data_IF_358598948916
#
_entry.id   IF_358598948916
#
_cell.length_a   1.000
_cell.length_b   1.000
_cell.length_c   1.000
_cell.angle_alpha   90.00
_cell.angle_beta   90.00
_cell.angle_gamma   90.00
#
_symmetry.space_group_name_H-M   'P 1'
#
loop_
_entity.id
_entity.type
_entity.pdbx_description
1 polymer ?
#
# COMPACT_ATOMS: atom_id res chain seq x y z
N UNK A 1 -5.78 -2.14 -34.88
CA UNK A 1 -5.03 -1.04 -33.86
C UNK A 1 -4.91 0.18 -34.52
N UNK A 2 -5.41 0.99 -33.64
CA UNK A 2 -5.30 2.47 -34.38
C UNK A 2 -3.65 3.06 -34.60
N UNK A 3 -2.94 3.16 -35.11
CA UNK A 3 -1.60 3.63 -35.79
C UNK A 3 -1.71 4.76 -34.57
N UNK A 4 -0.53 5.09 -33.95
CA UNK A 4 -0.40 5.69 -33.00
C UNK A 4 0.24 6.97 -34.31
N UNK A 5 -0.43 8.24 -34.01
CA UNK A 5 0.11 9.25 -34.99
C UNK A 5 1.35 9.58 -34.26
N UNK A 6 2.55 10.40 -35.29
CA UNK A 6 3.82 10.80 -34.51
C UNK A 6 3.59 11.74 -33.72
N UNK A 7 4.47 12.03 -32.84
CA UNK A 7 4.37 13.25 -31.80
C UNK A 7 4.53 14.42 -32.09
N UNK A 8 5.39 14.68 -33.79
CA UNK A 8 4.88 15.75 -34.43
C UNK A 8 3.48 16.44 -34.97
N UNK A 9 3.23 15.23 -35.83
CA UNK A 9 1.85 15.51 -36.00
C UNK A 9 0.85 16.08 -34.99
N UNK A 10 0.59 15.40 -33.73
CA UNK A 10 -0.29 15.81 -32.33
C UNK A 10 0.16 17.40 -32.11
N UNK A 11 1.18 17.61 -32.20
CA UNK A 11 1.93 19.09 -31.67
C UNK A 11 1.04 19.94 -33.06
N UNK A 12 1.36 19.64 -34.36
CA UNK A 12 0.84 20.61 -35.35
C UNK A 12 -0.67 20.29 -35.73
N UNK A 13 -2.07 19.23 -34.52
CA UNK A 13 -3.03 19.64 -35.12
C UNK A 13 -3.98 21.22 -34.65
N UNK A 14 -4.66 21.09 -35.01
CA UNK A 14 -5.49 22.78 -35.04
C UNK A 14 -6.56 22.42 -34.15
N UNK A 15 -6.27 22.46 -32.66
CA UNK A 15 -7.79 22.41 -32.17
C UNK A 15 -8.53 23.21 -32.33
N UNK A 16 -8.76 24.82 -32.97
CA UNK A 16 -9.74 25.47 -33.25
C UNK A 16 -10.16 25.54 -34.81
N UNK A 17 -9.24 24.09 -35.63
CA UNK A 17 -10.18 24.48 -36.78
C UNK A 17 -11.48 23.88 -36.92
N UNK A 18 -12.77 23.59 -37.12
CA UNK A 18 -13.83 23.24 -37.30
C UNK A 18 -14.08 21.67 -37.63
N UNK A 19 -12.86 21.43 -38.76
CA UNK A 19 -13.17 19.68 -38.69
C UNK A 19 -12.22 19.30 -37.90
N UNK A 20 -11.17 19.22 -37.72
CA UNK A 20 -10.63 18.55 -36.32
C UNK A 20 -11.46 18.94 -34.91
N UNK A 21 -12.31 19.57 -34.68
CA UNK A 21 -12.86 19.75 -33.70
C UNK A 21 -14.07 18.44 -33.36
N UNK A 22 -14.70 18.31 -34.69
CA UNK A 22 -15.68 17.15 -35.17
C UNK A 22 -14.96 15.63 -34.66
N UNK A 23 -13.36 15.38 -34.80
CA UNK A 23 -12.59 14.66 -34.27
C UNK A 23 -12.40 14.11 -33.49
N UNK A 24 -11.77 15.15 -32.72
CA UNK A 24 -11.44 15.71 -30.86
C UNK A 24 -12.53 15.11 -30.21
N UNK A 25 -14.17 15.54 -30.76
CA UNK A 25 -15.21 15.34 -30.02
C UNK A 25 -15.81 14.05 -29.77
N UNK A 26 -15.39 13.18 -31.16
CA UNK A 26 -15.50 12.18 -31.16
C UNK A 26 -14.72 10.78 -30.67
N UNK A 27 -14.05 11.66 -29.54
CA UNK A 27 -13.40 10.73 -28.63
C UNK A 27 -14.06 10.45 -27.42
N UNK A 28 -13.91 9.26 -26.76
CA UNK A 28 -14.97 8.74 -25.73
C UNK A 28 -14.83 9.69 -24.06
N UNK A 29 -13.75 10.50 -24.61
CA UNK A 29 -13.41 11.14 -23.07
C UNK A 29 -12.42 10.82 -22.13
N UNK A 30 -11.88 9.49 -22.28
CA UNK A 30 -10.83 9.02 -21.61
C UNK A 30 -9.40 8.78 -21.99
N UNK A 31 -9.13 9.92 -21.54
CA UNK A 31 -7.48 10.07 -21.94
C UNK A 31 -6.56 8.94 -21.02
N UNK A 32 -7.15 8.50 -20.22
CA UNK A 32 -6.19 7.31 -19.32
C UNK A 32 -7.10 5.99 -19.26
N UNK A 33 -7.08 5.20 -19.82
CA UNK A 33 -7.87 3.67 -20.12
C UNK A 33 -7.36 3.25 -18.58
N UNK A 34 -8.06 3.74 -16.96
CA UNK A 34 -7.87 3.17 -16.17
C UNK A 34 -8.98 3.03 -15.14
N UNK A 35 -9.04 2.14 -14.64
CA UNK A 35 -10.42 1.43 -13.90
C UNK A 35 -10.82 2.33 -12.30
N UNK A 36 -12.09 2.67 -12.08
CA UNK A 36 -12.51 3.86 -11.60
C UNK A 36 -11.51 3.65 -10.43
N UNK A 37 -11.50 2.26 -9.66
CA UNK A 37 -10.96 1.57 -8.41
C UNK A 37 -9.54 2.04 -8.33
N UNK A 38 -8.51 1.41 -9.34
CA UNK A 38 -7.27 1.76 -9.69
C UNK A 38 -6.96 3.55 -9.33
N UNK A 39 -7.93 4.36 -10.22
CA UNK A 39 -7.26 5.77 -9.83
C UNK A 39 -7.69 5.72 -8.41
N UNK A 40 -8.61 5.88 -7.50
CA UNK A 40 -8.97 6.18 -6.36
C UNK A 40 -7.69 5.25 -5.45
N UNK A 41 -7.38 4.11 -6.00
CA UNK A 41 -6.60 3.64 -5.34
C UNK A 41 -5.09 4.63 -5.19
N UNK A 42 -5.13 5.03 -6.43
CA UNK A 42 -3.48 5.77 -6.90
C UNK A 42 -3.67 6.75 -5.97
N UNK A 43 -4.44 7.62 -5.81
CA UNK A 43 -5.06 8.93 -5.06
C UNK A 43 -4.77 8.31 -3.41
N UNK A 44 -5.83 7.38 -3.37
CA UNK A 44 -5.10 7.77 -1.50
C UNK A 44 -3.69 6.54 -1.43
N UNK A 45 -2.86 5.67 -2.16
CA UNK A 45 -1.79 6.30 -2.02
C UNK A 45 -0.64 7.28 -2.50
N UNK A 46 -0.65 8.17 -3.23
CA UNK A 46 -0.22 9.35 -3.00
C UNK A 46 -0.79 10.28 -1.83
N UNK A 47 -1.79 10.20 -1.80
CA UNK A 47 -1.93 11.23 -0.38
C UNK A 47 -1.30 11.04 0.80
N UNK A 48 -1.08 9.11 1.04
CA UNK A 48 -0.81 8.46 2.25
C UNK A 48 0.59 8.66 2.35
N UNK A 49 1.57 8.33 0.96
CA UNK A 49 2.86 8.77 0.58
C UNK A 49 3.68 10.31 0.92
N UNK A 50 2.35 11.32 0.49
CA UNK A 50 2.86 12.47 0.99
C UNK A 50 2.67 13.09 2.08
N UNK A 51 1.51 12.19 3.20
CA UNK A 51 1.65 12.29 4.27
C UNK A 51 3.40 11.47 5.49
N UNK A 52 2.94 10.33 4.76
CA UNK A 52 4.35 9.82 5.60
C UNK A 52 5.89 10.57 5.14
N UNK A 53 5.89 11.27 4.07
CA UNK A 53 7.03 12.21 3.65
C UNK A 53 7.26 13.31 4.84
N UNK A 54 6.08 14.15 5.10
CA UNK A 54 6.01 15.13 5.80
C UNK A 54 6.80 14.92 7.31
N UNK A 55 5.95 13.50 8.04
CA UNK A 55 6.75 12.89 9.01
C UNK A 55 8.10 12.47 9.22
N UNK A 56 8.60 12.52 8.01
CA UNK A 56 9.80 11.92 7.81
C UNK A 56 11.12 13.06 7.70
N UNK A 57 10.38 14.30 7.24
CA UNK A 57 10.54 16.04 7.00
C UNK A 57 11.07 16.40 8.70
N UNK A 58 9.84 15.99 9.45
CA UNK A 58 9.99 16.06 10.94
C UNK A 58 10.62 15.82 11.35
N UNK A 59 10.64 14.49 11.38
CA UNK A 59 11.99 13.13 11.99
C UNK A 59 13.27 13.83 11.39
N UNK A 60 13.57 13.85 10.44
CA UNK A 60 15.17 14.12 10.26
C UNK A 60 15.32 15.24 10.74
N UNK A 61 14.70 16.50 10.61
CA UNK A 61 14.88 17.30 11.37
C UNK A 61 15.06 17.27 12.80
N UNK A 62 14.59 16.80 13.69
CA UNK A 62 14.86 16.19 14.84
C UNK A 62 16.20 15.45 15.72
N UNK A 63 16.64 14.95 14.08
CA UNK A 63 17.65 13.89 14.66
C UNK A 63 18.77 14.84 15.14
N UNK A 64 18.73 15.78 14.12
CA UNK A 64 20.07 16.91 14.87
C UNK A 64 19.83 17.52 15.78
N UNK A 65 19.69 17.69 16.87
CA UNK A 65 19.03 18.08 18.55
C UNK A 65 19.64 17.00 19.47
N UNK A 66 20.23 17.98 20.03
CA UNK A 66 21.25 17.17 21.31
C UNK A 66 20.35 16.04 22.31
N UNK A 67 18.55 16.63 22.25
CA UNK A 67 18.07 15.73 23.39
C UNK A 67 17.60 13.85 22.42
N UNK A 68 18.22 13.86 21.29
CA UNK A 68 17.86 12.88 20.27
C UNK A 68 18.45 11.34 20.95
N UNK A 69 17.89 10.82 21.70
CA UNK A 69 18.53 9.27 22.03
C UNK A 69 18.14 7.68 21.07
N UNK A 70 19.24 7.44 21.13
CA UNK A 70 18.68 6.09 19.88
C UNK A 70 17.88 4.93 20.84
N UNK A 71 16.94 4.83 20.45
CA UNK A 71 16.01 3.44 20.37
C UNK A 71 16.23 2.25 20.45
N UNK A 72 16.31 1.06 21.52
CA UNK A 72 17.04 -0.34 21.53
C UNK A 72 15.96 -0.56 20.62
N UNK A 73 16.36 -1.87 19.68
CA UNK A 73 16.03 -2.90 18.71
C UNK A 73 15.31 -3.62 19.07
N UNK A 74 14.26 -3.79 19.47
CA UNK A 74 13.84 -5.26 19.62
C UNK A 74 14.25 -6.73 18.31
N UNK A 75 14.44 -7.73 18.59
CA UNK A 75 14.65 -8.65 17.62
C UNK A 75 12.70 -8.80 17.31
N UNK A 76 11.58 -8.61 18.15
CA UNK A 76 10.50 -8.92 17.71
C UNK A 76 9.93 -8.08 16.54
N UNK A 77 10.83 -6.79 16.46
CA UNK A 77 10.35 -5.94 15.32
C UNK A 77 11.09 -6.48 13.67
N UNK A 78 12.21 -7.59 13.75
CA UNK A 78 12.46 -7.92 12.88
C UNK A 78 11.44 -8.95 12.35
N UNK A 79 11.40 -9.88 13.43
CA UNK A 79 9.78 -10.86 13.37
C UNK A 79 8.81 -10.08 12.26
N UNK A 80 8.17 -9.21 12.84
CA UNK A 80 7.35 -7.67 11.99
C UNK A 80 7.74 -8.46 11.01
N UNK A 81 8.50 -7.40 10.68
CA UNK A 81 9.27 -7.57 9.23
C UNK A 81 8.88 -8.68 8.70
N UNK A 82 9.78 -9.55 8.89
CA UNK A 82 9.83 -11.08 7.77
C UNK A 82 8.61 -11.56 7.64
N UNK A 83 7.29 -10.93 8.82
CA UNK A 83 5.72 -11.52 8.26
C UNK A 83 5.49 -10.87 7.24
N UNK A 84 5.22 -9.24 7.31
CA UNK A 84 5.07 -8.29 6.34
C UNK A 84 6.26 -8.62 4.24
N UNK A 85 7.26 -9.18 5.10
CA UNK A 85 7.70 -9.43 3.57
C UNK A 85 6.96 -10.91 3.02
N UNK A 86 6.71 -11.90 4.21
CA UNK A 86 6.18 -13.37 3.86
C UNK A 86 5.22 -13.07 3.19
N UNK A 87 3.73 -12.03 3.79
CA UNK A 87 2.89 -11.79 3.33
C UNK A 87 2.75 -11.20 1.76
N UNK A 88 3.75 -10.31 1.43
CA UNK A 88 4.15 -9.39 -0.21
C UNK A 88 4.55 -10.76 -0.86
N UNK A 89 5.19 -11.71 -0.52
CA UNK A 89 5.69 -12.69 -1.30
C UNK A 89 4.58 -13.54 -1.61
N UNK A 90 3.48 -14.31 -0.09
CA UNK A 90 2.43 -14.86 -1.02
C UNK A 90 1.02 -14.06 -1.93
N UNK A 91 0.96 -12.74 -1.69
CA UNK A 91 0.37 -12.22 -2.38
C UNK A 91 0.93 -11.95 -3.86
N UNK A 92 2.32 -11.97 -4.10
CA UNK A 92 2.04 -12.16 -5.71
C UNK A 92 1.79 -13.43 -6.38
N UNK A 93 1.93 -14.36 -5.18
CA UNK A 93 1.40 -15.77 -6.22
C UNK A 93 -0.20 -16.26 -6.03
N UNK A 94 -0.51 -15.01 -4.99
CA UNK A 94 -2.44 -14.96 -4.98
C UNK A 94 -2.53 -14.14 -6.35
N UNK A 95 -1.85 -12.93 -7.19
CA UNK A 95 -2.40 -12.76 -8.01
C UNK A 95 -1.96 -13.58 -9.73
N UNK A 96 -0.43 -14.44 -9.66
CA UNK A 96 -0.52 -15.06 -10.77
C UNK A 96 -1.38 -15.93 -10.22
N UNK A 97 -2.18 -16.85 -9.26
CA UNK A 97 -2.95 -17.79 -9.12
C UNK A 97 -4.42 -17.18 -9.91
N UNK A 98 -4.86 -15.88 -9.39
CA UNK A 98 -5.87 -14.74 -10.33
C UNK A 98 -5.61 -14.98 -11.63
N UNK A 99 -5.00 -14.69 -12.01
CA UNK A 99 -4.99 -14.56 -13.62
C UNK A 99 -5.09 -16.23 -14.07
N UNK A 100 -4.57 -17.04 -13.48
CA UNK A 100 -4.53 -18.42 -13.87
C UNK A 100 -6.44 -18.25 -13.65
N UNK A 101 -6.92 -18.00 -13.53
CA UNK A 101 -8.81 -18.26 -12.94
C UNK A 101 -8.49 -19.95 -11.88
N UNK A 102 -7.46 -19.93 -10.83
CA UNK A 102 -7.35 -21.00 -10.02
C UNK A 102 -8.10 -20.39 -8.44
N UNK A 103 -9.39 -19.83 -8.37
CA UNK A 103 -9.68 -19.33 -7.36
C UNK A 103 -9.85 -20.42 -6.05
N UNK A 104 -9.61 -21.51 -6.02
CA UNK A 104 -9.46 -22.14 -4.56
C UNK A 104 -7.93 -21.83 -4.16
N UNK A 105 -6.89 -21.52 -4.84
CA UNK A 105 -5.84 -21.28 -4.70
C UNK A 105 -5.61 -19.86 -3.84
N UNK A 106 -6.38 -19.02 -4.73
CA UNK A 106 -6.43 -17.78 -4.73
C UNK A 106 -7.29 -17.41 -2.64
N UNK A 107 -8.21 -18.19 -2.67
CA UNK A 107 -8.69 -18.06 -1.62
C UNK A 107 -7.85 -18.22 -0.47
N UNK A 108 -7.15 -19.81 -0.45
CA UNK A 108 -6.46 -20.35 0.32
C UNK A 108 -5.48 -19.08 0.70
N UNK A 109 -4.89 -18.55 -0.51
CA UNK A 109 -3.61 -17.44 -0.05
C UNK A 109 -4.26 -16.49 0.80
N UNK A 110 -5.63 -15.88 0.37
CA UNK A 110 -6.06 -14.56 0.95
C UNK A 110 -6.19 -14.79 2.55
N UNK A 111 -6.44 -16.40 2.77
CA UNK A 111 -6.62 -16.55 4.36
C UNK A 111 -5.49 -16.13 4.98
N UNK A 112 -4.33 -16.76 4.46
CA UNK A 112 -2.74 -16.81 4.82
C UNK A 112 -2.43 -15.35 4.98
N UNK A 113 -3.04 -14.42 3.92
CA UNK A 113 -2.25 -13.16 4.09
C UNK A 113 -2.78 -12.63 5.22
N UNK A 114 -4.66 -13.06 5.54
CA UNK A 114 -4.67 -12.10 6.44
C UNK A 114 -4.63 -12.59 7.64
N UNK A 115 -4.50 -13.73 7.92
CA UNK A 115 -3.56 -14.54 9.21
C UNK A 115 -2.24 -13.59 9.44
N UNK A 116 -1.42 -13.59 8.97
CA UNK A 116 0.04 -13.10 8.72
C UNK A 116 -0.36 -11.39 8.82
N UNK A 117 -1.08 -10.71 8.71
CA UNK A 117 -1.43 -9.01 8.24
C UNK A 117 -1.99 -9.10 10.16
N UNK A 118 -2.63 -9.93 11.02
CA UNK A 118 -3.22 -10.17 12.18
C UNK A 118 -1.88 -10.73 12.80
N UNK A 119 -0.86 -11.23 12.53
CA UNK A 119 0.25 -11.82 13.18
C UNK A 119 1.23 -10.42 13.44
N UNK A 120 1.31 -9.87 12.25
CA UNK A 120 1.87 -8.58 12.18
C UNK A 120 1.36 -7.46 12.92
N UNK A 121 0.38 -7.36 13.43
CA UNK A 121 -0.75 -6.21 14.53
C UNK A 121 -0.60 -6.54 15.82
N UNK A 122 -0.15 -7.73 16.21
CA UNK A 122 -0.29 -8.84 17.16
C UNK A 122 1.12 -8.17 17.64
N UNK A 123 1.98 -8.92 16.70
CA UNK A 123 3.75 -8.59 16.87
C UNK A 123 4.19 -6.99 17.47
N UNK A 124 3.27 -6.59 16.68
CA UNK A 124 3.41 -4.85 17.13
C UNK A 124 2.96 -4.32 18.38
N UNK A 125 2.09 -4.76 19.11
CA UNK A 125 1.15 -4.35 20.26
C UNK A 125 2.13 -5.00 21.17
N UNK A 126 2.81 -6.44 20.92
CA UNK A 126 3.91 -7.17 21.71
C UNK A 126 5.42 -6.20 21.48
N UNK A 127 5.48 -5.74 20.70
CA UNK A 127 6.77 -4.58 20.79
C UNK A 127 6.61 -3.36 21.42
N UNK A 128 5.12 -2.51 21.79
CA UNK A 128 5.05 -1.42 22.38
C UNK A 128 4.85 -1.97 23.67
N UNK A 129 4.46 -2.88 24.04
CA UNK A 129 4.26 -3.56 25.50
C UNK A 129 5.71 -4.34 25.89
N UNK A 130 6.69 -4.26 25.30
CA UNK A 130 8.48 -4.52 25.61
C UNK A 130 8.73 -3.72 25.54
N UNK A 131 8.59 -2.41 24.89
CA UNK A 131 8.95 -1.19 24.94
C UNK A 131 9.09 -0.04 26.46
N UNK A 132 7.37 -0.63 26.22
CA UNK A 132 6.72 0.21 27.60
C UNK A 132 7.47 -0.18 29.08
N UNK A 133 7.57 -1.64 28.78
CA UNK A 133 8.24 -2.79 30.33
C UNK A 133 9.39 -2.36 30.53
N UNK A 134 10.22 -1.66 29.04
CA UNK A 134 11.44 -0.97 29.54
C UNK A 134 11.66 0.45 29.68
N UNK A 135 10.56 0.72 30.31
CA UNK A 135 10.83 2.74 29.82
C UNK A 135 10.63 3.33 29.41
N UNK A 136 10.60 3.27 27.57
CA UNK A 136 10.58 3.53 26.34
C UNK A 136 8.87 4.11 26.51
N UNK A 137 8.50 5.35 26.88
CA UNK A 137 7.23 5.62 27.06
C UNK A 137 7.31 6.07 25.64
N UNK A 138 5.91 7.32 25.04
CA UNK A 138 6.07 8.18 23.77
C UNK A 138 6.74 9.68 24.57
N UNK A 139 6.28 10.09 25.64
CA UNK A 139 6.96 11.33 26.12
C UNK A 139 8.43 11.16 26.98
N UNK A 140 9.08 10.16 27.08
CA UNK A 140 10.56 9.98 27.70
C UNK A 140 11.35 10.23 26.23
N UNK A 141 11.04 10.86 25.39
CA UNK A 141 12.43 10.85 24.27
C UNK A 141 11.33 11.32 22.83
N UNK A 142 11.85 12.10 22.25
CA UNK A 142 11.60 12.46 20.83
C UNK A 142 11.55 11.45 19.97
N UNK A 143 12.59 10.48 19.65
CA UNK A 143 12.35 9.40 19.03
C UNK A 143 11.56 8.37 19.20
N UNK A 144 11.02 7.90 20.37
CA UNK A 144 10.24 6.85 20.98
C UNK A 144 8.51 7.55 20.48
N UNK A 145 8.48 8.78 20.57
CA UNK A 145 7.36 9.63 20.11
C UNK A 145 7.03 9.52 18.91
N UNK A 146 8.41 9.32 17.92
CA UNK A 146 8.50 9.39 16.26
C UNK A 146 8.16 8.08 16.14
N UNK A 147 8.70 6.73 16.83
CA UNK A 147 8.43 5.39 16.71
C UNK A 147 7.06 4.92 17.20
N UNK A 148 6.14 5.63 17.84
CA UNK A 148 4.81 4.97 18.47
C UNK A 148 4.29 5.80 17.36
N UNK A 149 4.19 7.02 16.32
CA UNK A 149 3.55 7.94 15.64
C UNK A 149 3.41 6.92 14.89
N UNK A 150 4.81 6.60 13.89
CA UNK A 150 4.71 6.06 12.69
C UNK A 150 4.39 4.43 12.51
N UNK A 151 4.44 3.67 13.67
CA UNK A 151 3.52 2.43 13.74
C UNK A 151 2.49 2.43 13.68
N UNK A 152 1.97 3.39 14.65
CA UNK A 152 0.31 3.47 15.15
C UNK A 152 0.10 3.69 13.46
N UNK A 153 0.18 5.16 12.69
CA UNK A 153 -0.03 5.06 11.22
C UNK A 153 -0.17 3.66 10.21
N UNK A 154 0.89 3.35 10.53
CA UNK A 154 1.34 2.33 9.55
C UNK A 154 -0.02 1.19 9.79
N UNK A 155 0.00 1.22 10.88
CA UNK A 155 -0.70 -0.10 11.63
C UNK A 155 -2.38 0.39 11.15
N UNK A 156 -2.90 2.02 11.29
CA UNK A 156 -3.80 1.76 11.11
C UNK A 156 -4.02 2.16 9.56
N UNK A 157 -3.11 2.42 8.83
CA UNK A 157 -3.27 2.15 7.28
C UNK A 157 -3.40 0.68 6.90
N UNK A 158 -2.92 -0.22 7.64
CA UNK A 158 -2.97 -1.70 7.69
C UNK A 158 -4.57 -2.61 7.87
N UNK A 159 -5.37 -1.87 9.03
CA UNK A 159 -6.38 -1.90 9.40
C UNK A 159 -7.13 -1.75 8.26
N UNK A 160 -7.41 -0.18 7.68
CA UNK A 160 -7.84 0.23 6.47
C UNK A 160 -8.05 -1.13 5.40
N UNK A 161 -6.47 -1.30 4.93
CA UNK A 161 -6.34 -2.58 4.21
C UNK A 161 -6.91 -3.75 4.10
N UNK A 162 -7.38 -4.06 5.64
CA UNK A 162 -7.79 -5.59 5.75
C UNK A 162 -9.30 -5.46 5.94
N UNK A 163 -9.93 -4.08 6.51
CA UNK A 163 -11.17 -3.80 5.86
C UNK A 163 -11.68 -4.39 4.06
N UNK A 164 -10.64 -3.82 3.16
CA UNK A 164 -10.77 -4.08 2.13
C UNK A 164 -10.58 -5.35 1.72
N UNK A 165 -9.25 -6.10 2.09
CA UNK A 165 -9.31 -7.59 1.98
C UNK A 165 -10.72 -8.35 2.41
N UNK A 166 -11.41 -8.19 3.83
CA UNK A 166 -12.04 -8.82 3.99
C UNK A 166 -13.54 -8.18 3.21
N UNK A 167 -14.05 -7.11 2.22
CA UNK A 167 -14.82 -7.12 1.18
C UNK A 167 -14.68 -8.19 0.20
N UNK A 168 -12.88 -8.08 -0.52
CA UNK A 168 -12.27 -9.14 -1.46
C UNK A 168 -12.76 -10.61 -1.20
N UNK A 169 -12.50 -11.02 0.14
CA UNK A 169 -12.64 -12.49 0.63
C UNK A 169 -13.97 -12.72 0.65
N UNK A 170 -14.84 -12.38 1.30
CA UNK A 170 -16.47 -12.26 0.52
C UNK A 170 -16.62 -12.35 -0.85
N UNK A 171 -16.02 -11.67 -1.64
CA UNK A 171 -16.48 -11.68 -3.35
C UNK A 171 -15.90 -13.45 -3.55
N UNK A 172 -15.09 -13.77 -3.23
CA UNK A 172 -14.25 -14.83 -3.76
C UNK A 172 -15.12 -16.07 -3.21
N UNK A 173 -15.48 -15.68 -2.19
CA UNK A 173 -16.55 -17.07 -1.28
C UNK A 173 -17.79 -16.94 -1.92
N UNK A 174 -18.56 -15.99 -2.67
CA UNK A 174 -19.88 -16.02 -3.65
C UNK A 174 -19.56 -16.38 -4.63
N UNK A 175 -19.48 -17.83 -5.40
CA UNK A 175 -19.54 -18.16 -6.76
C UNK A 175 -20.85 -17.47 -7.37
N UNK A 176 -20.28 -16.93 -8.68
CA UNK A 176 -20.86 -16.28 -9.44
C UNK A 176 -19.96 -15.89 -10.75
N UNK A 177 -20.68 -15.87 -12.06
CA UNK A 177 -19.60 -16.89 -13.43
C UNK A 177 -19.30 -14.85 -13.44
N UNK A 178 -20.23 -13.98 -13.71
CA UNK A 178 -20.13 -12.49 -13.88
C UNK A 178 -18.79 -12.11 -12.95
N UNK A 179 -18.56 -12.75 -11.62
CA UNK A 179 -18.09 -12.28 -10.74
C UNK A 179 -16.26 -12.28 -10.61
N UNK A 180 -16.03 -13.48 -11.88
CA UNK A 180 -14.76 -13.25 -12.06
C UNK A 180 -13.66 -12.62 -12.49
N UNK A 181 -14.11 -11.51 -13.16
CA UNK A 181 -13.11 -10.13 -13.55
C UNK A 181 -13.55 -9.65 -12.42
N UNK A 182 -14.36 -9.41 -11.78
CA UNK A 182 -14.54 -8.07 -10.88
C UNK A 182 -13.53 -8.63 -9.92
N UNK A 183 -13.38 -10.32 -9.09
CA UNK A 183 -12.59 -10.70 -8.34
C UNK A 183 -10.98 -10.40 -8.65
N UNK A 184 -11.28 -10.57 -9.85
CA UNK A 184 -9.10 -10.37 -10.71
C UNK A 184 -8.97 -9.11 -10.53
N UNK A 185 -9.87 -7.99 -10.35
CA UNK A 185 -9.67 -6.52 -10.47
C UNK A 185 -9.75 -5.67 -8.69
N UNK A 186 -10.49 -6.79 -8.09
CA UNK A 186 -10.28 -6.95 -6.45
C UNK A 186 -9.16 -7.30 -5.85
N UNK A 187 -8.22 -8.22 -6.48
CA UNK A 187 -7.73 -9.09 -5.75
C UNK A 187 -6.30 -8.18 -6.47
N UNK A 188 -6.03 -7.91 -7.71
CA UNK A 188 -5.05 -7.10 -8.41
C UNK A 188 -5.68 -5.52 -7.62
N UNK A 189 -6.07 -4.83 -7.07
CA UNK A 189 -6.17 -3.59 -6.15
C UNK A 189 -5.51 -4.28 -5.07
N UNK A 190 -6.03 -5.08 -4.03
CA UNK A 190 -5.94 -5.53 -2.53
C UNK A 190 -4.09 -5.71 -2.74
N UNK A 191 -3.70 -6.12 -3.59
CA UNK A 191 -2.70 -6.75 -3.44
C UNK A 191 -1.38 -5.14 -4.11
N UNK A 192 -1.92 -4.44 -4.51
CA UNK A 192 -1.38 -3.08 -5.02
C UNK A 192 -1.38 -2.45 -3.85
N UNK A 193 -2.21 -2.39 -3.08
CA UNK A 193 -1.92 -1.09 -1.77
C UNK A 193 -1.56 -2.44 -0.72
N UNK A 194 -1.31 -3.60 -0.53
CA UNK A 194 -0.35 -4.33 0.09
C UNK A 194 0.93 -3.82 0.05
N UNK A 195 1.42 -4.33 -1.03
CA UNK A 195 2.86 -4.12 -1.73
C UNK A 195 3.46 -2.77 -0.97
N UNK A 196 2.62 -1.59 -1.53
CA UNK A 196 2.48 -0.38 -1.22
C UNK A 196 2.84 0.00 0.55
N UNK A 197 1.80 -0.89 1.55
CA UNK A 197 2.16 -0.89 2.45
C UNK A 197 3.57 -1.72 2.93
N UNK A 198 3.85 -2.74 2.60
CA UNK A 198 4.91 -2.97 2.71
C UNK A 198 6.23 -2.26 2.39
N UNK A 199 6.35 -1.48 0.96
CA UNK A 199 7.30 -0.53 0.77
C UNK A 199 7.23 0.72 1.54
N UNK A 200 6.56 1.21 2.33
CA UNK A 200 6.54 2.01 3.20
C UNK A 200 6.67 1.44 4.69
N UNK A 201 6.46 0.60 5.07
CA UNK A 201 7.07 -0.18 6.51
C UNK A 201 8.96 -0.56 6.23
N UNK A 202 9.17 -0.69 5.01
CA UNK A 202 10.64 -0.66 4.39
C UNK A 202 11.78 0.26 5.04
N UNK A 203 10.86 1.47 4.26
CA UNK A 203 11.50 3.18 4.33
C UNK A 203 11.64 3.02 5.76
N UNK A 204 10.36 3.44 6.42
CA UNK A 204 9.93 3.30 8.02
C UNK A 204 11.15 2.37 9.08
N UNK A 205 11.34 1.05 8.60
CA UNK A 205 12.17 0.53 8.96
C UNK A 205 13.45 0.92 8.81
N UNK A 206 14.08 0.92 8.12
CA UNK A 206 15.19 1.65 7.20
C UNK A 206 15.74 2.36 8.23
N UNK A 207 14.83 3.80 8.52
CA UNK A 207 14.87 5.06 8.90
C UNK A 207 15.64 4.69 10.52
N UNK A 208 14.53 3.69 10.97
CA UNK A 208 14.53 3.45 12.60
C UNK A 208 15.82 2.81 12.65
N UNK A 209 16.47 2.11 11.61
CA UNK A 209 17.52 1.24 12.12
C UNK A 209 18.60 2.02 12.07
N UNK A 210 19.07 3.06 10.83
CA UNK A 210 20.05 3.66 10.73
C UNK A 210 20.19 4.77 11.05
N UNK A 211 19.16 5.23 12.12
CA UNK A 211 19.24 6.38 13.14
C UNK A 211 19.38 6.22 14.66
#
# INVERSE_FOLDING_TARGET
MKNKESIFKLLTQKPWDPEQVKIDNAHDGATLNLSKGKLGLRYLMVISTIFFCLFIVTYSDRLVFADWQKMPEPILLWLNTIILLVSSVVFIGAQIASKNNQFEIVKNRLLIIGGLALAFIIGQLLVWLQLINMGYYVHSNPANAYFYVFTTLHGLHLLGGLIYWIMTIKKVWIPNEIVISKVKHTVELCAIYWHFLFAVWIVLFGLMLFT
#
